data_IF_217936734989
#
_entry.id   IF_217936734989
#
_cell.length_a   1.000
_cell.length_b   1.000
_cell.length_c   1.000
_cell.angle_alpha   90.00
_cell.angle_beta   90.00
_cell.angle_gamma   90.00
#
_symmetry.space_group_name_H-M   'P 1'
#
loop_
_entity.id
_entity.type
_entity.pdbx_description
1 polymer ?
#
# COMPACT_ATOMS: atom_id res chain seq x y z
N UNK A 1 -23.81 11.83 50.46
CA UNK A 1 -24.19 11.39 49.95
C UNK A 1 -23.61 11.47 48.28
N UNK A 2 -23.81 13.25 48.41
CA UNK A 2 -23.53 13.72 46.39
C UNK A 2 -22.34 13.37 46.27
N UNK A 3 -21.11 13.70 47.64
CA UNK A 3 -19.64 13.33 47.14
C UNK A 3 -18.85 12.35 47.05
N UNK A 4 -19.88 11.34 47.16
CA UNK A 4 -19.29 9.52 47.27
C UNK A 4 -20.07 8.99 45.90
N UNK A 5 -21.33 9.55 45.47
CA UNK A 5 -21.60 9.50 44.07
C UNK A 5 -20.82 10.35 43.19
N UNK A 6 -20.18 11.31 43.36
CA UNK A 6 -19.69 12.14 42.41
C UNK A 6 -18.21 11.07 41.85
N UNK A 7 -17.73 11.04 43.48
CA UNK A 7 -16.33 10.05 43.44
C UNK A 7 -16.44 8.52 42.63
N UNK A 8 -17.62 8.12 42.46
CA UNK A 8 -17.92 6.69 41.92
C UNK A 8 -18.04 6.90 40.28
N UNK A 9 -18.91 8.20 40.01
CA UNK A 9 -18.93 8.52 38.66
C UNK A 9 -18.17 8.70 38.04
N UNK A 10 -17.10 9.48 38.67
CA UNK A 10 -16.14 9.83 38.11
C UNK A 10 -14.93 8.03 37.86
N UNK A 11 -14.80 7.25 39.18
CA UNK A 11 -14.16 5.92 38.57
C UNK A 11 -14.71 5.35 37.70
N UNK A 12 -16.35 5.30 37.49
CA UNK A 12 -16.88 4.43 36.86
C UNK A 12 -16.41 5.27 35.01
N UNK A 13 -16.46 6.60 34.80
CA UNK A 13 -16.48 7.35 34.02
C UNK A 13 -14.45 6.53 33.02
N UNK A 14 -13.86 7.14 34.47
CA UNK A 14 -12.32 6.64 34.02
C UNK A 14 -11.86 4.75 33.58
N UNK A 15 -12.57 4.27 34.35
CA UNK A 15 -12.85 2.56 34.03
C UNK A 15 -13.19 2.78 32.50
N UNK A 16 -14.52 3.06 32.02
CA UNK A 16 -14.90 3.33 30.67
C UNK A 16 -13.97 4.26 29.37
N UNK A 17 -13.23 4.90 29.94
CA UNK A 17 -11.98 5.29 29.10
C UNK A 17 -10.64 4.27 29.51
N UNK A 18 -10.64 3.61 30.22
CA UNK A 18 -9.50 3.11 30.11
C UNK A 18 -9.86 1.49 29.41
N UNK A 19 -11.26 1.15 29.59
CA UNK A 19 -11.32 0.16 28.48
C UNK A 19 -11.98 0.42 26.54
N UNK A 20 -11.89 1.68 26.35
CA UNK A 20 -12.02 2.11 25.24
C UNK A 20 -10.78 2.28 24.42
N UNK A 21 -9.29 2.41 25.45
CA UNK A 21 -8.06 2.26 24.97
C UNK A 21 -7.15 1.25 24.69
N UNK A 22 -7.82 -0.19 25.38
CA UNK A 22 -7.46 -1.04 25.31
C UNK A 22 -8.10 -2.21 23.51
N UNK A 23 -8.53 -1.76 22.87
CA UNK A 23 -8.60 -2.30 21.44
C UNK A 23 -6.51 -2.34 21.45
N UNK A 24 -6.76 -3.45 21.19
CA UNK A 24 -4.95 -3.93 20.88
C UNK A 24 -5.13 -3.83 19.18
N UNK A 25 -4.08 -2.92 19.42
CA UNK A 25 -3.58 -3.18 17.49
C UNK A 25 -4.00 -4.25 16.71
N UNK A 26 -4.85 -4.44 16.42
CA UNK A 26 -5.24 -5.65 15.57
C UNK A 26 -4.11 -5.43 14.67
N UNK A 27 -3.23 -6.43 14.58
CA UNK A 27 -1.96 -6.05 13.54
C UNK A 27 -2.34 -6.91 12.42
N UNK A 28 -2.34 -6.65 10.86
CA UNK A 28 -2.74 -7.88 10.16
C UNK A 28 -1.89 -8.87 10.35
N UNK A 29 -2.28 -10.42 10.00
CA UNK A 29 -1.81 -11.41 10.15
C UNK A 29 -1.03 -11.94 8.79
N UNK A 30 -1.65 -10.97 7.22
CA UNK A 30 -1.30 -11.59 6.29
C UNK A 30 -1.58 -10.01 5.19
N UNK A 31 -0.48 -9.57 4.66
CA UNK A 31 -0.32 -8.56 3.91
C UNK A 31 -0.20 -8.84 2.54
N UNK A 32 -1.28 -8.71 1.66
CA UNK A 32 -0.98 -9.08 0.31
C UNK A 32 -1.12 -7.37 -0.06
N UNK A 33 0.00 -6.57 -1.39
CA UNK A 33 0.51 -5.96 -2.19
C UNK A 33 0.39 -6.24 -3.41
N UNK A 34 -0.11 -6.02 -4.35
CA UNK A 34 -0.73 -6.12 -5.72
C UNK A 34 0.04 -4.49 -6.41
N UNK A 35 1.12 -4.79 -7.26
CA UNK A 35 1.36 -3.32 -8.24
C UNK A 35 1.38 -3.48 -9.52
N UNK A 36 0.50 -2.71 -10.26
CA UNK A 36 0.42 -2.96 -11.20
C UNK A 36 1.44 -1.43 -12.26
N UNK A 37 2.59 -1.97 -12.62
CA UNK A 37 3.41 -1.36 -13.32
C UNK A 37 3.34 -0.52 -14.45
N UNK A 38 3.31 0.83 -14.36
CA UNK A 38 2.73 1.95 -15.01
C UNK A 38 1.22 1.95 -15.40
N UNK A 39 0.78 1.06 -14.13
CA UNK A 39 -0.85 1.54 -14.40
C UNK A 39 -1.43 2.56 -13.60
N UNK A 40 -2.41 4.00 -14.01
CA UNK A 40 -2.91 4.74 -13.64
C UNK A 40 -3.39 4.97 -14.04
N UNK A 41 -5.10 5.77 -13.43
CA UNK A 41 -6.00 5.91 -13.78
C UNK A 41 -6.88 6.13 -15.46
N UNK A 42 -5.96 6.39 -16.35
CA UNK A 42 -6.08 6.00 -17.62
C UNK A 42 -6.31 4.53 -17.85
N UNK A 43 -5.41 3.63 -17.91
CA UNK A 43 -5.45 2.18 -18.26
C UNK A 43 -6.76 1.62 -17.30
N UNK A 44 -7.04 2.11 -15.89
CA UNK A 44 -8.00 1.49 -15.06
C UNK A 44 -9.44 1.67 -16.37
N UNK A 45 -9.80 2.87 -16.38
CA UNK A 45 -10.48 3.50 -16.93
C UNK A 45 -10.99 2.94 -18.02
N UNK A 46 -10.13 3.09 -19.37
CA UNK A 46 -9.94 1.90 -20.60
C UNK A 46 -10.47 1.00 -20.23
N UNK A 47 -10.12 -0.18 -19.40
CA UNK A 47 -9.97 -1.35 -19.16
C UNK A 47 -11.04 -1.26 -18.79
N UNK A 48 -12.03 -0.65 -17.78
CA UNK A 48 -13.84 -0.20 -17.30
C UNK A 48 -14.49 -0.22 -18.72
N UNK A 49 -14.21 0.55 -19.68
CA UNK A 49 -14.75 1.04 -20.63
C UNK A 49 -14.67 0.01 -21.78
N UNK A 50 -13.51 -0.83 -22.09
CA UNK A 50 -13.07 -1.74 -22.63
C UNK A 50 -14.39 -3.08 -23.02
N UNK A 51 -14.21 -3.42 -21.01
CA UNK A 51 -14.93 -4.79 -20.34
C UNK A 51 -16.36 -4.39 -20.38
N UNK A 52 -16.65 -3.19 -19.83
CA UNK A 52 -18.19 -3.04 -19.89
C UNK A 52 -18.71 -2.95 -21.89
N UNK A 53 -18.27 -2.48 -22.87
CA UNK A 53 -18.55 -2.57 -24.09
C UNK A 53 -18.74 -4.13 -24.46
N UNK A 54 -17.56 -4.97 -23.90
CA UNK A 54 -17.93 -6.12 -24.79
C UNK A 54 -19.09 -7.22 -23.75
N UNK A 55 -19.38 -6.81 -22.38
CA UNK A 55 -20.29 -7.55 -21.96
C UNK A 55 -21.32 -7.13 -22.00
N UNK A 56 -21.77 -5.86 -22.74
CA UNK A 56 -23.05 -5.15 -22.79
C UNK A 56 -22.96 -4.70 -24.14
N UNK A 57 -23.15 -5.08 -25.42
CA UNK A 57 -22.89 -4.81 -26.59
C UNK A 57 -24.30 -4.32 -27.27
N UNK A 58 -25.10 -4.64 -26.36
CA UNK A 58 -26.49 -4.15 -26.96
C UNK A 58 -26.99 -3.24 -26.07
N UNK A 59 -26.09 -2.57 -25.28
CA UNK A 59 -26.45 -1.46 -24.51
C UNK A 59 -26.43 0.11 -25.19
N UNK A 60 -27.55 0.63 -25.23
CA UNK A 60 -27.58 1.87 -25.85
C UNK A 60 -26.69 3.00 -25.30
N UNK A 61 -26.29 2.32 -24.14
CA UNK A 61 -25.70 3.89 -22.88
C UNK A 61 -24.42 3.56 -22.42
N UNK A 62 -23.33 4.00 -22.09
CA UNK A 62 -21.92 3.58 -21.20
C UNK A 62 -22.30 2.74 -20.57
N UNK A 63 -21.45 1.24 -20.23
CA UNK A 63 -22.04 0.90 -19.03
C UNK A 63 -20.42 0.22 -18.50
N UNK A 64 -19.78 1.13 -17.65
CA UNK A 64 -18.30 0.88 -17.49
C UNK A 64 -18.61 -0.98 -16.86
N UNK A 65 -17.35 -1.41 -16.78
CA UNK A 65 -17.18 -2.85 -15.89
C UNK A 65 -16.39 -2.25 -14.86
N UNK A 66 -17.05 -3.00 -13.29
CA UNK A 66 -17.07 -3.34 -12.58
C UNK A 66 -15.44 -4.00 -12.27
N UNK A 67 -14.46 -3.47 -11.53
CA UNK A 67 -12.94 -4.13 -11.72
C UNK A 67 -12.85 -4.23 -10.09
N UNK A 68 -12.21 -5.47 -9.57
CA UNK A 68 -12.80 -5.58 -8.24
C UNK A 68 -11.70 -5.02 -7.30
N UNK A 69 -11.14 -4.46 -7.56
CA UNK A 69 -9.96 -3.39 -6.63
C UNK A 69 -9.86 -2.15 -6.73
N UNK A 70 -11.67 -1.41 -7.45
CA UNK A 70 -12.42 -0.35 -7.28
C UNK A 70 -13.19 -0.35 -6.36
N UNK A 71 -13.67 -1.34 -5.72
CA UNK A 71 -14.48 -1.56 -4.70
C UNK A 71 -13.65 -1.91 -3.31
N UNK A 72 -12.44 -1.59 -3.34
CA UNK A 72 -12.05 -1.64 -1.68
C UNK A 72 -12.31 0.37 -1.20
N UNK A 73 -12.38 -0.43 0.16
CA UNK A 73 -13.27 0.79 1.20
C UNK A 73 -12.59 1.86 1.31
N UNK A 74 -11.15 1.57 0.83
CA UNK A 74 -10.02 2.92 1.26
C UNK A 74 -9.25 3.16 0.04
N UNK A 75 -9.26 4.37 -0.66
CA UNK A 75 -8.07 4.96 -1.25
C UNK A 75 -7.53 5.92 -0.87
N UNK A 76 -6.04 6.39 -1.81
CA UNK A 76 -4.84 6.81 -1.11
C UNK A 76 -4.77 7.31 -2.90
N UNK A 77 -4.00 8.48 -2.90
CA UNK A 77 -3.52 9.36 -3.69
C UNK A 77 -1.93 8.98 -3.29
N UNK A 78 -0.77 9.10 -4.83
CA UNK A 78 0.75 8.87 -4.24
C UNK A 78 0.82 9.55 -5.69
N UNK A 79 1.86 10.23 -5.17
CA UNK A 79 2.90 11.21 -6.45
C UNK A 79 4.39 10.24 -6.86
N UNK A 80 4.72 9.97 -7.68
CA UNK A 80 5.48 8.54 -8.28
C UNK A 80 6.71 9.33 -8.55
N UNK A 81 7.22 10.49 -8.75
CA UNK A 81 7.91 11.00 -9.14
C UNK A 81 9.27 10.97 -8.47
N UNK A 82 10.78 10.36 -9.00
CA UNK A 82 12.13 10.06 -8.09
C UNK A 82 13.08 11.10 -8.35
N UNK A 83 13.76 11.52 -7.64
CA UNK A 83 14.90 12.35 -7.20
C UNK A 83 15.59 12.94 -8.40
N UNK A 84 15.32 12.36 -9.68
CA UNK A 84 15.90 12.29 -10.46
C UNK A 84 15.25 13.11 -11.88
N UNK A 85 13.87 12.77 -11.59
CA UNK A 85 12.66 12.84 -13.04
C UNK A 85 11.39 12.75 -12.73
N UNK A 86 10.44 13.78 -13.47
CA UNK A 86 8.96 13.41 -12.68
C UNK A 86 8.62 12.26 -13.50
N UNK A 87 9.53 11.61 -14.62
CA UNK A 87 8.70 10.36 -15.09
C UNK A 87 9.95 9.44 -14.83
N UNK A 88 9.19 8.74 -13.17
CA UNK A 88 10.24 7.59 -12.98
C UNK A 88 10.00 6.21 -13.53
N UNK A 89 11.35 5.40 -13.16
CA UNK A 89 11.30 4.18 -13.93
C UNK A 89 10.65 3.26 -12.51
N UNK A 90 10.44 1.62 -12.92
CA UNK A 90 9.88 0.76 -12.00
C UNK A 90 11.09 0.44 -11.14
N UNK A 91 12.57 1.08 -10.95
CA UNK A 91 13.65 0.36 -10.45
C UNK A 91 13.42 2.01 -9.11
N UNK A 92 13.10 2.78 -9.41
CA UNK A 92 13.59 3.78 -8.02
C UNK A 92 12.09 3.92 -7.55
N UNK A 93 10.83 3.59 -8.40
CA UNK A 93 9.41 3.76 -8.03
C UNK A 93 9.75 2.72 -6.87
N UNK A 94 9.88 1.39 -7.17
CA UNK A 94 10.06 -0.23 -6.36
C UNK A 94 10.57 0.28 -5.46
N UNK A 95 11.75 0.65 -5.24
CA UNK A 95 12.91 1.61 -3.78
C UNK A 95 11.39 1.97 -3.01
N UNK A 96 10.93 3.57 -3.62
CA UNK A 96 10.56 4.42 -2.76
C UNK A 96 9.28 3.77 -2.16
N UNK A 97 8.33 2.67 -3.09
CA UNK A 97 7.18 1.72 -2.11
C UNK A 97 7.68 0.56 -1.46
N UNK A 98 8.71 0.12 -1.18
CA UNK A 98 9.52 -0.83 -0.55
C UNK A 98 10.47 0.05 0.83
N UNK A 99 10.72 1.22 0.57
CA UNK A 99 11.78 1.88 1.78
C UNK A 99 11.05 3.31 2.39
N UNK A 100 10.17 3.62 1.81
CA UNK A 100 9.63 4.88 2.33
C UNK A 100 10.38 6.10 1.36
N UNK A 101 11.20 5.96 1.10
CA UNK A 101 12.35 6.91 0.59
C UNK A 101 12.12 7.23 -0.75
N UNK A 102 12.83 8.51 -1.74
CA UNK A 102 13.08 8.48 -3.09
C UNK A 102 14.70 8.26 -3.35
N UNK A 103 14.87 7.56 -4.63
CA UNK A 103 16.22 7.54 -4.92
C UNK A 103 16.19 7.83 -6.56
N UNK A 104 17.54 7.68 -7.04
CA UNK A 104 17.70 8.38 -8.39
C UNK A 104 16.90 6.88 -9.75
N UNK A 105 16.69 7.09 -10.83
CA UNK A 105 16.06 6.53 -11.96
C UNK A 105 17.47 5.77 -11.55
N UNK A 106 16.46 4.34 -11.48
CA UNK A 106 17.51 2.99 -12.23
C UNK A 106 18.26 2.70 -11.27
N UNK A 107 17.90 3.42 -10.04
CA UNK A 107 18.48 2.98 -8.45
C UNK A 107 17.62 1.71 -7.75
N UNK A 108 18.42 1.17 -7.05
CA UNK A 108 17.47 -0.23 -6.14
C UNK A 108 18.17 -0.26 -4.79
N UNK A 109 16.62 0.32 -3.85
CA UNK A 109 17.75 -0.09 -2.40
C UNK A 109 18.40 0.95 -2.02
N UNK A 110 19.09 1.72 -2.67
CA UNK A 110 20.27 2.62 -2.40
C UNK A 110 19.79 4.15 -2.24
N UNK A 111 20.41 4.91 -1.46
CA UNK A 111 19.89 6.18 -1.49
C UNK A 111 20.79 7.34 -2.82
N UNK A 112 20.83 8.15 -2.83
CA UNK A 112 21.13 8.96 -4.16
C UNK A 112 22.16 8.88 -3.90
N UNK A 113 23.35 8.98 -3.52
CA UNK A 113 24.52 8.73 -3.61
C UNK A 113 25.48 7.60 -4.00
N UNK A 114 24.64 6.36 -3.75
CA UNK A 114 24.56 5.03 -4.15
C UNK A 114 25.20 3.96 -3.31
N UNK A 115 25.83 4.76 -1.60
CA UNK A 115 26.80 4.48 -0.85
C UNK A 115 26.12 4.16 0.07
N UNK A 116 24.34 4.19 0.70
CA UNK A 116 24.22 3.79 1.83
C UNK A 116 22.66 2.99 1.22
N UNK A 117 22.56 1.80 1.20
CA UNK A 117 21.84 0.80 1.33
C UNK A 117 20.30 1.42 2.04
N UNK A 118 19.17 1.15 1.80
CA UNK A 118 17.85 1.69 2.23
C UNK A 118 17.44 0.39 2.71
N UNK A 119 17.23 0.16 4.12
CA UNK A 119 16.02 -0.59 4.82
C UNK A 119 14.49 -1.45 4.22
N UNK A 120 14.54 -2.16 3.55
CA UNK A 120 12.95 -2.24 2.71
C UNK A 120 11.84 -2.92 4.09
N UNK A 121 10.91 -2.96 3.50
CA UNK A 121 9.57 -3.40 4.01
C UNK A 121 9.54 -4.64 4.74
N UNK A 122 10.18 -5.72 3.69
CA UNK A 122 10.53 -7.40 3.26
C UNK A 122 11.87 -8.08 4.47
N UNK A 123 12.38 -7.01 4.76
CA UNK A 123 13.53 -7.02 5.59
C UNK A 123 12.61 -6.45 7.25
N UNK A 124 12.21 -6.25 7.20
CA UNK A 124 11.30 -5.09 8.65
C UNK A 124 10.17 -6.44 8.86
N UNK A 125 9.68 -6.91 8.05
CA UNK A 125 8.72 -8.26 7.65
C UNK A 125 9.42 -9.66 8.42
N UNK A 126 10.97 -9.95 7.81
CA UNK A 126 11.14 -10.88 8.29
C UNK A 126 12.14 -10.71 9.61
N UNK A 127 12.25 -9.56 9.89
CA UNK A 127 12.67 -9.36 11.33
C UNK A 127 11.44 -9.37 12.48
N UNK A 128 10.35 -9.24 12.51
CA UNK A 128 9.00 -9.39 12.62
C UNK A 128 8.80 -11.09 12.77
N UNK A 129 9.35 -12.08 11.89
CA UNK A 129 9.24 -12.91 11.95
C UNK A 129 8.05 -13.98 10.99
N UNK A 130 7.63 -12.79 9.92
CA UNK A 130 6.90 -12.80 9.20
C UNK A 130 7.55 -13.67 7.61
N UNK A 131 6.83 -14.15 7.37
CA UNK A 131 7.33 -14.90 5.59
C UNK A 131 7.11 -13.73 4.69
N UNK A 132 7.84 -13.66 3.72
CA UNK A 132 7.94 -12.83 2.74
C UNK A 132 7.57 -13.81 1.20
N UNK A 133 7.15 -13.21 0.66
CA UNK A 133 6.98 -14.39 -0.77
C UNK A 133 7.06 -12.83 -2.04
N UNK A 134 7.52 -13.19 -2.80
CA UNK A 134 7.37 -12.66 -4.63
C UNK A 134 6.84 -12.71 -5.27
N UNK A 135 6.18 -12.65 -6.11
CA UNK A 135 5.50 -13.15 -7.39
C UNK A 135 5.14 -12.27 -8.53
N UNK A 136 6.08 -12.28 -9.72
CA UNK A 136 6.04 -11.24 -10.46
C UNK A 136 6.00 -12.19 -12.11
N UNK A 137 5.63 -11.31 -13.01
CA UNK A 137 5.57 -11.33 -15.01
C UNK A 137 6.32 -11.08 -15.41
N UNK A 138 7.62 -10.34 -14.79
CA UNK A 138 8.82 -9.64 -15.66
C UNK A 138 10.10 -10.54 -15.05
N UNK A 139 11.53 -10.56 -15.82
CA UNK A 139 12.20 -10.77 -15.43
C UNK A 139 12.69 -10.14 -14.28
N UNK A 140 14.01 -11.06 -13.60
CA UNK A 140 14.39 -10.98 -11.86
C UNK A 140 15.11 -9.88 -11.93
N UNK A 141 15.90 -9.14 -12.79
CA UNK A 141 15.93 -7.34 -13.20
C UNK A 141 15.13 -6.49 -12.43
N UNK A 142 13.73 -6.93 -12.63
CA UNK A 142 13.09 -6.01 -12.57
C UNK A 142 11.98 -6.23 -11.04
N UNK A 143 12.38 -7.43 -10.55
CA UNK A 143 12.18 -7.68 -9.02
C UNK A 143 12.77 -6.78 -7.85
N UNK A 144 12.41 -5.76 -7.82
CA UNK A 144 12.86 -4.82 -7.04
C UNK A 144 12.62 -5.23 -5.77
N UNK A 145 12.03 -6.10 -4.96
CA UNK A 145 11.57 -6.20 -4.12
C UNK A 145 12.46 -7.59 -3.27
N UNK A 146 13.80 -7.60 -3.97
CA UNK A 146 14.80 -8.90 -3.50
C UNK A 146 14.31 -8.82 -1.81
N UNK A 147 13.51 -10.01 -1.38
CA UNK A 147 14.04 -10.35 -0.17
C UNK A 147 15.20 -11.14 -0.29
N UNK A 148 16.57 -10.03 -0.03
CA UNK A 148 17.62 -10.93 0.85
C UNK A 148 17.85 -12.44 1.20
N UNK A 149 18.00 -13.44 0.73
CA UNK A 149 17.95 -14.75 1.08
C UNK A 149 18.89 -14.56 2.59
#
# INVERSE_FOLDING_TARGET
>A
MKKFLAILCALVLCLMCATAMAEGESHPKYVFMFIGDGMGNPQVTATQYYLGSIQNPDSKFPVPADLSFTKFPYLGLVTTYDSSSFCPDSASTATSMASGKKTLSGVINYDETLTNPYKIITEYAKEAGKKVGVITSVSVSYTHLRAHE
#
